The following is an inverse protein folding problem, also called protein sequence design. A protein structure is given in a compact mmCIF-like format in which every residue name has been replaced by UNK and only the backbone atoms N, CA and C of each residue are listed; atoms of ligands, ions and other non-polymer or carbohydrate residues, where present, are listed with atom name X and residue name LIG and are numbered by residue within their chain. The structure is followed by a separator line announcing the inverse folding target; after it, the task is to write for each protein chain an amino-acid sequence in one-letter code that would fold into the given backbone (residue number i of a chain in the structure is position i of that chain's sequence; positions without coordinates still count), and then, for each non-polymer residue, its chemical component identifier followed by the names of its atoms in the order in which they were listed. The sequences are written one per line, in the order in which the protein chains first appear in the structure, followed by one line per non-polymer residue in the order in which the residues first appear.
data_IF_833903010125
#
_entry.id   IF_833903010125
#
_cell.length_a   1.000
_cell.length_b   1.000
_cell.length_c   1.000
_cell.angle_alpha   90.00
_cell.angle_beta   90.00
_cell.angle_gamma   90.00
#
_symmetry.space_group_name_H-M   'P 1'
#
loop_
_entity.id
_entity.type
_entity.pdbx_description
1 polymer ?
#
# COMPACT_ATOMS: atom_id res chain seq x y z
N UNK A 1 -48.76 44.57 9.78
CA UNK A 1 -48.21 46.03 8.29
C UNK A 1 -47.64 46.95 8.95
N UNK A 2 -46.28 46.95 8.29
CA UNK A 2 -45.64 48.22 8.23
C UNK A 2 -44.22 47.56 8.36
N UNK A 3 -43.68 47.38 7.41
CA UNK A 3 -41.83 47.70 7.52
C UNK A 3 -41.33 49.19 7.47
N UNK A 4 -40.49 49.47 7.88
CA UNK A 4 -39.51 50.60 7.39
C UNK A 4 -38.42 49.94 7.00
N UNK A 5 -38.17 50.82 5.44
CA UNK A 5 -36.78 51.05 4.83
C UNK A 5 -35.70 52.21 5.11
N UNK A 6 -34.62 52.26 5.33
CA UNK A 6 -33.71 53.15 5.32
C UNK A 6 -32.21 52.38 5.46
N UNK A 7 -31.90 52.26 3.83
CA UNK A 7 -31.00 53.12 3.27
C UNK A 7 -29.21 53.13 3.80
N UNK A 8 -28.33 52.36 3.18
CA UNK A 8 -26.76 52.65 2.48
C UNK A 8 -25.88 53.40 3.19
N UNK A 9 -25.00 52.77 3.59
CA UNK A 9 -23.49 53.27 3.01
C UNK A 9 -22.28 52.27 2.91
N UNK A 10 -22.16 52.19 1.53
CA UNK A 10 -20.53 51.49 1.16
C UNK A 10 -19.72 52.27 1.84
N UNK A 11 -18.54 51.29 2.03
CA UNK A 11 -17.01 51.66 1.95
C UNK A 11 -16.57 50.72 1.72
N UNK A 12 -15.64 50.60 0.49
CA UNK A 12 -14.84 49.53 0.29
C UNK A 12 -12.65 49.94 1.15
N UNK A 13 -12.70 48.52 1.36
CA UNK A 13 -11.12 48.81 1.66
C UNK A 13 -10.35 47.69 1.07
N UNK A 14 -9.77 48.02 -0.07
CA UNK A 14 -9.08 46.87 -0.62
C UNK A 14 -7.48 46.95 -0.06
N UNK A 15 -7.07 45.99 0.82
CA UNK A 15 -5.58 45.73 1.06
C UNK A 15 -4.71 45.17 -0.03
N UNK A 16 -4.12 45.63 -0.53
CA UNK A 16 -3.05 44.23 -1.21
C UNK A 16 -1.71 44.61 -0.19
N UNK A 17 -1.72 42.98 0.13
CA UNK A 17 -0.43 42.76 1.27
C UNK A 17 0.69 41.71 0.07
N UNK A 18 1.34 42.36 -0.44
CA UNK A 18 2.64 41.47 -1.21
C UNK A 18 3.71 40.81 -0.72
N UNK A 19 3.52 39.15 -1.25
CA UNK A 19 5.32 38.50 -0.83
C UNK A 19 5.89 39.01 0.49
N UNK A 20 6.21 37.78 1.29
CA UNK A 20 7.76 37.22 1.86
C UNK A 20 7.48 35.74 1.34
N UNK A 21 8.98 35.35 0.91
CA UNK A 21 9.12 34.05 0.55
C UNK A 21 9.49 32.85 1.27
N UNK A 22 9.74 31.85 0.77
CA UNK A 22 10.13 30.30 1.19
C UNK A 22 9.87 29.39 2.17
N UNK A 23 9.53 28.04 1.67
CA UNK A 23 9.29 26.95 1.66
C UNK A 23 8.50 26.01 0.98
N UNK A 24 7.75 26.17 -0.20
CA UNK A 24 6.85 25.31 -0.83
C UNK A 24 8.08 23.85 -1.18
N UNK A 25 8.02 22.70 -0.36
CA UNK A 25 8.63 21.46 -0.83
C UNK A 25 7.84 21.13 -1.42
N UNK A 26 7.71 21.73 -2.71
CA UNK A 26 7.18 20.79 -3.87
C UNK A 26 7.95 19.46 -4.36
N UNK A 27 8.12 18.29 -3.32
CA UNK A 27 8.77 16.91 -3.65
C UNK A 27 7.73 17.00 -4.85
N UNK A 28 7.36 17.51 -6.05
CA UNK A 28 7.14 17.16 -7.59
C UNK A 28 7.91 16.05 -7.72
N UNK A 29 7.05 14.50 -7.06
CA UNK A 29 7.09 13.43 -7.88
C UNK A 29 6.99 13.36 -9.16
N UNK A 30 7.38 12.81 -10.04
CA UNK A 30 6.90 13.02 -11.58
C UNK A 30 5.70 11.87 -11.51
N UNK A 31 4.58 12.69 -11.54
CA UNK A 31 3.40 11.70 -11.71
C UNK A 31 3.80 11.63 -13.17
N UNK A 32 4.41 10.18 -13.78
CA UNK A 32 4.33 9.68 -15.21
C UNK A 32 3.38 9.24 -15.23
N UNK A 33 1.96 9.83 -15.57
CA UNK A 33 0.45 9.74 -16.19
C UNK A 33 0.85 8.98 -17.55
N UNK A 34 2.43 8.55 -18.10
CA UNK A 34 2.05 7.85 -19.43
C UNK A 34 1.68 6.44 -18.81
N UNK A 35 1.20 5.91 -19.52
CA UNK A 35 0.80 4.74 -19.66
C UNK A 35 2.00 4.31 -19.85
N UNK A 36 2.70 2.81 -19.20
CA UNK A 36 3.52 2.12 -19.17
C UNK A 36 3.74 1.00 -20.74
N UNK A 37 4.88 1.62 -21.59
CA UNK A 37 4.58 1.18 -23.09
C UNK A 37 5.24 -0.46 -22.88
N UNK A 38 5.76 -0.78 -22.23
CA UNK A 38 6.14 -1.97 -22.04
C UNK A 38 5.37 -3.08 -21.03
N UNK A 39 4.80 -2.45 -20.91
CA UNK A 39 3.50 -2.86 -18.96
C UNK A 39 3.98 -2.85 -17.74
N UNK A 40 5.25 -3.38 -18.47
CA UNK A 40 6.60 -3.92 -17.02
C UNK A 40 7.04 -2.67 -16.62
N UNK A 41 7.18 -2.25 -15.52
CA UNK A 41 8.14 -1.38 -14.23
C UNK A 41 9.67 -1.52 -14.87
N UNK A 42 10.23 0.00 -14.97
CA UNK A 42 11.79 -0.29 -15.46
C UNK A 42 12.48 -0.37 -13.68
N UNK A 43 13.48 -1.19 -14.06
CA UNK A 43 14.44 -0.92 -12.84
C UNK A 43 14.84 0.28 -12.42
N UNK A 44 14.63 1.64 -12.81
CA UNK A 44 15.29 2.63 -12.32
C UNK A 44 14.12 3.77 -11.81
N UNK A 45 13.14 2.77 -12.07
CA UNK A 45 12.07 3.55 -11.22
C UNK A 45 11.59 4.05 -10.37
N UNK A 46 12.57 2.75 -9.27
CA UNK A 46 12.06 3.17 -8.17
C UNK A 46 13.56 2.78 -7.43
N UNK A 47 13.53 3.55 -6.08
CA UNK A 47 14.98 3.39 -5.41
C UNK A 47 14.73 2.02 -4.32
N UNK A 48 15.43 1.05 -4.27
CA UNK A 48 15.01 0.11 -3.65
C UNK A 48 16.03 0.29 -1.91
N UNK A 49 16.92 1.34 -1.92
CA UNK A 49 16.95 1.63 -0.72
C UNK A 49 16.15 2.68 0.63
N UNK A 50 15.01 2.29 0.05
CA UNK A 50 13.58 2.88 1.21
C UNK A 50 12.72 2.13 0.54
N UNK A 51 13.02 0.66 1.03
CA UNK A 51 11.79 -0.48 1.08
C UNK A 51 11.04 -0.37 2.13
N UNK A 52 9.83 -0.04 2.06
CA UNK A 52 8.96 0.06 3.28
C UNK A 52 8.23 -1.20 3.75
N UNK A 53 8.90 -2.19 3.86
CA UNK A 53 8.93 -3.66 4.62
C UNK A 53 9.03 -4.09 6.21
N UNK A 54 8.17 -3.76 6.59
CA UNK A 54 7.73 -4.10 8.12
C UNK A 54 8.99 -5.21 8.65
N UNK A 55 9.99 -4.63 9.36
CA UNK A 55 10.76 -5.69 10.45
C UNK A 55 10.94 -5.70 11.61
N UNK A 56 9.81 -5.87 12.47
CA UNK A 56 9.93 -6.00 13.91
C UNK A 56 10.60 -6.64 14.08
N UNK A 57 11.60 -6.32 15.43
CA UNK A 57 12.08 -7.51 16.58
C UNK A 57 11.59 -8.42 17.14
N UNK A 58 12.29 -9.25 17.16
CA UNK A 58 11.61 -10.63 18.19
C UNK A 58 11.28 -9.79 19.47
N UNK A 59 10.30 -10.36 19.79
CA UNK A 59 9.68 -10.12 21.32
C UNK A 59 10.53 -10.86 22.57
N UNK A 60 10.56 -10.40 23.20
CA UNK A 60 11.73 -10.34 24.71
C UNK A 60 10.57 -11.62 25.59
N UNK A 61 9.19 -12.08 24.77
CA UNK A 61 8.39 -12.17 26.00
C UNK A 61 7.99 -13.90 25.63
N UNK A 62 8.03 -14.97 25.84
CA UNK A 62 7.92 -16.14 25.45
C UNK A 62 6.15 -16.35 24.89
N UNK A 63 5.57 -15.52 25.34
CA UNK A 63 3.94 -15.84 24.51
C UNK A 63 3.62 -14.26 24.07
N UNK A 64 4.38 -13.73 23.49
CA UNK A 64 4.25 -13.03 22.20
C UNK A 64 4.21 -13.44 20.72
N UNK A 65 3.28 -12.84 20.01
CA UNK A 65 3.33 -13.49 18.36
C UNK A 65 4.88 -13.07 17.97
N UNK A 66 5.46 -13.67 17.45
CA UNK A 66 6.57 -13.70 17.08
C UNK A 66 6.57 -13.35 15.58
N UNK A 67 8.16 -12.10 14.80
CA UNK A 67 7.78 -11.97 13.41
C UNK A 67 7.79 -13.59 12.67
N UNK A 68 7.20 -13.41 11.45
CA UNK A 68 7.58 -14.12 10.50
C UNK A 68 8.61 -13.62 9.16
N UNK A 69 9.13 -14.93 8.80
CA UNK A 69 10.43 -14.49 7.69
C UNK A 69 9.21 -14.08 6.19
N UNK A 70 9.81 -13.15 6.04
CA UNK A 70 8.64 -13.36 4.54
C UNK A 70 9.72 -14.50 3.10
N UNK A 71 8.32 -14.84 2.26
CA UNK A 71 8.72 -15.78 1.30
C UNK A 71 9.78 -15.08 0.46
N UNK A 72 10.82 -15.98 -0.66
CA UNK A 72 11.41 -15.48 -1.53
C UNK A 72 10.53 -15.99 -2.61
N UNK A 73 10.86 -15.38 -3.85
CA UNK A 73 9.62 -16.03 -5.20
C UNK A 73 10.22 -17.13 -5.49
N UNK A 74 9.88 -17.99 -6.07
CA UNK A 74 10.14 -18.84 -6.98
C UNK A 74 10.47 -18.81 -8.35
N UNK A 75 12.00 -19.45 -8.80
CA UNK A 75 12.52 -19.59 -10.19
C UNK A 75 11.84 -20.77 -10.84
N UNK A 76 11.07 -20.88 -12.12
CA UNK A 76 10.32 -19.40 -12.83
C UNK A 76 9.46 -18.74 -11.80
N UNK A 77 9.19 -17.36 -12.19
CA UNK A 77 8.17 -16.32 -10.78
C UNK A 77 6.99 -17.11 -11.16
N UNK A 78 6.36 -16.67 -12.57
CA UNK A 78 5.40 -17.22 -12.91
C UNK A 78 4.17 -18.34 -12.39
N UNK A 79 4.87 -19.49 -12.09
CA UNK A 79 4.45 -20.95 -11.83
C UNK A 79 3.85 -20.49 -10.62
N UNK A 80 4.50 -19.72 -9.38
CA UNK A 80 3.83 -19.69 -8.13
C UNK A 80 3.77 -18.42 -7.56
N UNK A 81 3.88 -17.41 -8.47
CA UNK A 81 3.51 -16.00 -7.94
C UNK A 81 2.25 -15.26 -7.23
N UNK A 82 0.89 -16.70 -7.04
CA UNK A 82 -0.35 -16.07 -6.46
C UNK A 82 0.25 -16.46 -4.64
N UNK A 83 0.65 -17.63 -4.54
CA UNK A 83 1.53 -18.49 -3.82
C UNK A 83 2.35 -17.68 -2.93
N UNK A 84 3.04 -16.80 -3.46
CA UNK A 84 4.60 -16.04 -2.94
C UNK A 84 3.46 -14.54 -2.34
N UNK A 85 2.62 -13.97 -3.43
CA UNK A 85 1.51 -13.06 -2.73
C UNK A 85 1.24 -13.01 -1.63
N UNK A 86 0.53 -14.52 -1.70
CA UNK A 86 -0.50 -14.26 -0.25
C UNK A 86 0.16 -14.62 0.49
N UNK A 87 1.59 -15.41 1.24
CA UNK A 87 1.73 -15.55 2.42
C UNK A 87 3.06 -14.10 2.46
N UNK A 88 3.13 -13.54 0.84
CA UNK A 88 3.84 -12.08 1.46
C UNK A 88 2.55 -11.06 2.14
N UNK A 89 1.55 -10.87 1.42
CA UNK A 89 1.17 -9.74 2.82
C UNK A 89 0.31 -10.82 3.43
N UNK A 90 0.54 -12.05 4.01
CA UNK A 90 0.35 -12.30 5.20
C UNK A 90 1.07 -12.13 6.31
N UNK A 91 2.68 -12.22 6.03
CA UNK A 91 3.63 -11.86 6.61
C UNK A 91 3.69 -10.41 6.59
N UNK A 92 3.34 -9.67 5.85
CA UNK A 92 3.77 -7.88 5.76
C UNK A 92 2.49 -7.40 6.50
N UNK A 93 1.41 -8.21 6.88
CA UNK A 93 0.07 -7.89 7.73
C UNK A 93 0.74 -7.96 9.25
N UNK A 94 1.09 -9.35 9.61
CA UNK A 94 1.53 -9.96 10.92
C UNK A 94 2.74 -8.92 11.13
N UNK A 95 3.61 -8.78 10.35
CA UNK A 95 4.89 -7.96 10.96
C UNK A 95 4.75 -6.81 10.94
N UNK A 96 3.76 -6.25 10.57
CA UNK A 96 3.18 -4.23 10.15
C UNK A 96 2.21 -4.38 12.01
N UNK A 97 1.71 -5.12 12.35
CA UNK A 97 1.08 -5.68 13.50
C UNK A 97 1.99 -6.03 14.67
N UNK A 98 2.90 -6.39 14.72
CA UNK A 98 4.20 -6.73 15.47
C UNK A 98 4.62 -5.33 15.59
N UNK A 99 4.88 -4.91 14.64
CA UNK A 99 5.78 -3.59 14.89
C UNK A 99 4.89 -2.03 15.50
N UNK A 100 3.55 -1.84 15.10
CA UNK A 100 2.88 -1.24 15.60
C UNK A 100 2.28 -1.70 17.40
N UNK A 101 2.57 -2.56 17.56
CA UNK A 101 1.80 -3.14 18.86
C UNK A 101 2.55 -4.09 20.07
N UNK A 102 3.98 -4.32 19.24
CA UNK A 102 5.20 -5.42 20.08
C UNK A 102 4.33 -6.38 21.19
N UNK A 103 4.82 -6.30 22.36
CA UNK A 103 4.55 -7.08 22.95
C UNK A 103 3.23 -7.45 23.52
N UNK A 104 1.95 -6.35 23.00
CA UNK A 104 0.75 -5.76 23.52
C UNK A 104 0.21 -6.86 22.58
N UNK A 105 0.98 -7.90 21.01
CA UNK A 105 0.17 -8.44 20.18
C UNK A 105 -0.20 -9.77 20.53
N UNK A 106 -1.08 -10.49 20.18
CA UNK A 106 -1.73 -11.78 21.01
C UNK A 106 -2.52 -12.44 20.03
N UNK A 107 -3.12 -12.12 19.38
CA UNK A 107 -3.71 -13.05 17.78
C UNK A 107 -3.71 -12.71 16.87
N UNK A 108 -3.61 -13.47 15.85
CA UNK A 108 -3.85 -12.53 14.25
C UNK A 108 -4.10 -13.56 13.09
N UNK A 109 -4.93 -13.81 12.55
CA UNK A 109 -5.69 -14.58 12.24
C UNK A 109 -5.64 -13.73 10.31
N UNK A 110 -5.59 -14.67 9.20
CA UNK A 110 -5.80 -14.10 8.07
C UNK A 110 -5.81 -15.03 7.24
N UNK A 111 -6.95 -14.48 6.76
CA UNK A 111 -8.24 -15.40 6.04
C UNK A 111 -8.29 -15.02 4.17
N UNK A 112 -7.77 -15.49 3.92
CA UNK A 112 -8.10 -15.31 1.94
C UNK A 112 -9.11 -15.28 1.95
N UNK A 113 -9.72 -14.17 0.87
CA UNK A 113 -11.07 -14.95 -0.25
C UNK A 113 -10.98 -15.51 -1.36
N UNK A 114 -10.68 -13.61 -2.24
CA UNK A 114 -10.49 -14.46 -3.58
C UNK A 114 -9.17 -13.51 -4.16
N UNK A 115 -9.00 -14.15 -5.66
CA UNK A 115 -7.89 -13.10 -6.05
C UNK A 115 -7.87 -13.13 -7.84
N UNK A 116 -6.99 -12.57 -8.44
CA UNK A 116 -7.18 -12.01 -9.70
C UNK A 116 -5.90 -11.87 -10.04
N UNK A 117 -4.84 -12.44 -11.21
CA UNK A 117 -3.80 -12.72 -11.53
C UNK A 117 -4.26 -12.89 -12.81
N UNK A 118 -2.97 -11.47 -13.52
CA UNK A 118 -3.03 -11.44 -15.21
C UNK A 118 -1.11 -10.88 -15.11
N UNK A 119 -0.98 -11.90 -15.66
CA UNK A 119 0.39 -12.03 -16.23
C UNK A 119 1.04 -10.75 -17.30
N UNK A 120 1.90 -10.23 -16.95
CA UNK A 120 2.53 -8.84 -17.23
C UNK A 120 3.24 -9.67 -19.18
N UNK A 121 2.09 -9.21 -20.39
CA UNK A 121 2.98 -9.42 -21.41
C UNK A 121 3.91 -7.82 -21.46
N UNK A 122 4.89 -8.31 -22.01
CA UNK A 122 6.57 -7.74 -22.13
C UNK A 122 7.62 -7.82 -22.99
N UNK A 123 7.97 -6.90 -24.07
CA UNK A 123 8.14 -7.08 -25.07
C UNK A 123 9.77 -7.37 -24.46
N UNK A 124 10.21 -7.34 -23.16
CA UNK A 124 10.95 -7.46 -22.11
C UNK A 124 11.02 -9.50 -21.78
N UNK A 125 12.20 -10.03 -22.06
CA UNK A 125 12.62 -11.57 -21.72
C UNK A 125 12.22 -11.36 -20.27
N UNK A 126 11.93 -10.46 -19.42
CA UNK A 126 11.42 -10.40 -17.90
C UNK A 126 9.93 -10.59 -17.77
N UNK A 127 9.83 -11.72 -16.36
CA UNK A 127 8.69 -12.38 -16.26
C UNK A 127 8.09 -11.70 -15.13
N UNK A 128 7.02 -10.71 -15.40
CA UNK A 128 6.15 -10.34 -14.65
C UNK A 128 4.45 -10.21 -14.55
N UNK A 129 3.74 -9.86 -13.11
CA UNK A 129 2.85 -10.31 -12.93
C UNK A 129 1.93 -9.15 -11.98
N UNK A 130 0.69 -9.09 -12.04
CA UNK A 130 0.00 -8.22 -11.44
C UNK A 130 -0.84 -9.50 -10.86
N UNK A 131 -1.33 -8.85 -9.15
CA UNK A 131 -1.80 -10.13 -8.37
C UNK A 131 -2.57 -9.28 -7.72
N UNK A 132 -3.87 -9.17 -7.45
CA UNK A 132 -5.22 -8.44 -6.94
C UNK A 132 -5.41 -9.52 -5.96
N UNK A 133 -5.85 -9.32 -4.75
CA UNK A 133 -6.63 -10.16 -3.63
C UNK A 133 -7.34 -9.39 -2.18
N UNK A 134 -8.35 -10.10 -2.26
CA UNK A 134 -9.39 -9.92 -0.72
C UNK A 134 -8.95 -11.01 -0.16
N UNK A 135 -8.76 -9.89 1.29
CA UNK A 135 -8.59 -11.18 2.59
C UNK A 135 -9.31 -10.28 3.77
N UNK A 136 -9.52 -11.12 4.37
CA UNK A 136 -9.91 -10.34 6.21
C UNK A 136 -9.06 -10.89 6.83
N UNK A 137 -8.93 -10.07 7.80
CA UNK A 137 -7.58 -10.00 9.06
C UNK A 137 -8.72 -9.89 10.38
N UNK A 138 -8.18 -10.85 11.27
CA UNK A 138 -8.43 -10.17 12.95
C UNK A 138 -7.04 -10.18 13.51
N UNK A 139 -6.96 -9.55 14.33
CA UNK A 139 -6.42 -9.28 15.11
C UNK A 139 -6.88 -8.67 16.62
N UNK A 140 -5.91 -9.15 17.80
CA UNK A 140 -5.98 -9.31 19.31
C UNK A 140 -4.71 -8.37 19.94
N UNK A 141 -5.19 -7.28 20.60
CA UNK A 141 -3.82 -6.74 21.38
C UNK A 141 -4.34 -7.02 23.27
N UNK A 142 -3.22 -7.56 24.02
CA UNK A 142 -3.44 -7.77 25.45
C UNK A 142 -4.60 -6.44 26.07
N UNK A 143 -4.78 -5.62 25.25
CA UNK A 143 -5.36 -4.21 26.36
C UNK A 143 -6.62 -3.99 25.38
N UNK A 144 -6.45 -4.05 24.12
CA UNK A 144 -8.00 -4.00 23.13
C UNK A 144 -8.51 -4.92 22.45
N UNK A 145 -9.16 -5.34 22.42
CA UNK A 145 -10.33 -6.49 22.07
C UNK A 145 -10.34 -6.40 20.48
N UNK A 146 -10.83 -7.49 20.06
CA UNK A 146 -10.50 -7.86 18.44
C UNK A 146 -11.07 -6.65 17.70
N UNK A 147 -10.03 -6.54 16.54
CA UNK A 147 -10.29 -5.73 15.49
C UNK A 147 -10.16 -6.20 14.13
N UNK A 148 -11.31 -6.94 13.82
CA UNK A 148 -11.69 -7.35 12.47
C UNK A 148 -11.34 -6.01 11.14
N UNK A 149 -10.70 -6.42 10.01
CA UNK A 149 -10.61 -5.90 8.69
C UNK A 149 -11.07 -7.16 8.02
N UNK A 150 -11.78 -6.29 7.38
CA UNK A 150 -13.19 -7.18 6.22
C UNK A 150 -12.98 -6.50 5.10
N UNK A 151 -13.18 -7.83 3.88
CA UNK A 151 -12.96 -7.86 2.21
C UNK A 151 -11.73 -6.24 2.15
N UNK A 152 -10.50 -6.51 2.86
CA UNK A 152 -9.34 -5.64 2.59
C UNK A 152 -8.99 -6.26 1.07
N UNK A 153 -8.65 -5.30 -0.10
CA UNK A 153 -8.06 -5.64 -1.13
C UNK A 153 -6.43 -4.67 -1.20
N UNK A 154 -5.53 -5.52 -1.78
CA UNK A 154 -4.76 -5.08 -1.77
C UNK A 154 -4.01 -5.81 -3.68
N UNK A 155 -3.62 -4.97 -4.47
CA UNK A 155 -2.75 -5.13 -5.40
C UNK A 155 -1.49 -4.85 -5.50
N UNK A 156 -0.56 -6.02 -6.10
CA UNK A 156 0.85 -6.17 -6.29
C UNK A 156 0.92 -6.23 -7.80
N UNK A 157 2.29 -5.46 -8.07
CA UNK A 157 3.22 -5.74 -9.36
C UNK A 157 4.46 -6.68 -8.63
N UNK A 158 4.69 -7.72 -9.53
CA UNK A 158 5.70 -8.42 -9.47
C UNK A 158 6.49 -8.98 -10.38
N UNK A 159 7.66 -8.46 -10.20
CA UNK A 159 8.84 -9.30 -11.25
C UNK A 159 9.92 -9.49 -10.26
N UNK A 160 11.44 -10.20 -11.37
CA UNK A 160 12.52 -10.55 -10.66
C UNK A 160 12.96 -9.91 -10.27
N UNK A 161 12.96 -8.39 -10.10
CA UNK A 161 13.61 -7.61 -9.12
C UNK A 161 12.88 -7.06 -8.00
N UNK A 162 11.69 -6.96 -8.08
CA UNK A 162 10.68 -5.54 -7.46
C UNK A 162 9.27 -6.22 -7.08
N UNK A 163 9.10 -5.85 -5.97
CA UNK A 163 7.33 -5.93 -5.62
C UNK A 163 7.04 -4.53 -4.84
N UNK A 164 5.79 -4.30 -6.02
CA UNK A 164 5.21 -2.98 -5.46
C UNK A 164 4.23 -3.57 -4.84
N UNK A 165 3.21 -2.61 -4.16
CA UNK A 165 2.35 -2.51 -2.88
C UNK A 165 1.59 -1.73 -2.84
N UNK A 166 -0.21 -1.80 -3.64
CA UNK A 166 -0.73 -1.03 -3.38
C UNK A 166 -2.10 -1.74 -2.54
N UNK A 167 -2.56 -0.45 -1.66
CA UNK A 167 -3.47 -0.66 -0.69
C UNK A 167 -4.67 -0.24 -1.43
N UNK A 168 -6.24 -0.78 -1.79
CA UNK A 168 -7.47 -0.17 -1.96
C UNK A 168 -7.83 0.32 -0.10
N UNK A 169 -8.19 1.42 -0.45
CA UNK A 169 -9.05 2.18 0.77
C UNK A 169 -10.15 2.15 1.13
N UNK A 170 -10.51 1.61 1.08
CA UNK A 170 -12.08 1.21 1.44
C UNK A 170 -12.39 -0.77 1.29
N UNK A 171 -13.57 -1.09 1.07
CA UNK A 171 -14.42 -2.33 1.80
C UNK A 171 -14.30 -2.61 -0.33
N UNK A 172 -13.55 -4.11 -0.53
CA UNK A 172 -14.10 -4.71 -1.94
C UNK A 172 -15.10 -5.25 -1.89
N UNK A 173 -15.44 -5.26 -3.31
CA UNK A 173 -16.89 -5.89 -3.97
C UNK A 173 -16.15 -7.56 -4.17
N UNK A 174 -14.54 -7.54 -4.91
CA UNK A 174 -14.33 -8.34 -5.59
C UNK A 174 -12.34 -7.91 -5.75
N UNK A 175 -11.98 -9.24 -6.21
CA UNK A 175 -10.59 -8.24 -7.10
C UNK A 175 -10.21 -7.67 -8.00
N UNK A 176 -9.84 -6.38 -8.00
CA UNK A 176 -9.69 -6.03 -9.48
C UNK A 176 -8.28 -4.63 -9.06
N UNK A 177 -7.78 -4.95 -10.22
CA UNK A 177 -6.50 -3.68 -10.39
C UNK A 177 -6.58 -2.03 -9.98
N UNK A 178 -7.34 -2.16 -8.95
CA UNK A 178 -7.57 -0.63 -8.95
C UNK A 178 -7.36 -0.77 -7.21
N UNK A 179 -6.69 0.40 -6.08
CA UNK A 179 -5.10 0.79 -7.11
C UNK A 179 -4.35 -0.14 -8.31
N UNK A 180 -4.02 0.83 -9.41
CA UNK A 180 -2.82 -0.09 -10.21
C UNK A 180 -1.29 -0.14 -9.51
N UNK A 181 -0.74 -1.33 -8.93
CA UNK A 181 0.21 -1.03 -8.17
C UNK A 181 1.59 -0.53 -9.09
N UNK A 182 1.44 -0.16 -9.86
CA UNK A 182 2.57 -0.10 -11.08
C UNK A 182 2.43 1.86 -11.30
N UNK A 183 1.78 2.15 -10.59
CA UNK A 183 1.80 4.11 -10.73
C UNK A 183 1.29 4.44 -9.01
N UNK A 184 0.81 3.87 -8.01
CA UNK A 184 -0.09 3.98 -6.86
C UNK A 184 0.74 3.18 -6.39
N UNK A 185 1.59 2.09 -6.42
CA UNK A 185 2.22 0.77 -5.46
C UNK A 185 3.43 1.75 -4.70
N UNK A 186 3.98 0.69 -3.43
CA UNK A 186 4.96 1.16 -2.99
C UNK A 186 5.79 0.24 -2.77
N UNK A 187 7.56 0.47 -3.39
CA UNK A 187 8.25 -0.95 -3.21
C UNK A 187 8.34 -1.74 -1.73
N UNK A 188 8.09 -2.85 -1.36
CA UNK A 188 8.07 -3.50 -0.74
C UNK A 188 8.89 -4.36 -0.67
N UNK A 189 9.18 -5.07 -1.39
CA UNK A 189 10.93 -6.32 -1.87
C UNK A 189 11.63 -5.79 -2.94
N UNK A 190 12.94 -5.86 -2.75
CA UNK A 190 13.80 -5.94 -3.89
C UNK A 190 14.44 -7.11 -3.76
N UNK A 191 15.13 -7.29 -5.14
CA UNK A 191 15.52 -8.57 -5.42
C UNK A 191 17.20 -8.00 -6.14
N UNK A 192 18.49 -8.86 -6.13
CA UNK A 192 19.37 -8.72 -6.89
C UNK A 192 19.36 -9.83 -7.78
#
# INVERSE_FOLDING_TARGET
MRRPRSRRALLASLLPVTAGLTGCSDSQLPESDEPLESGVVPVDAYDCTDTERPRPATPPVDDALEPASYPDPSEPLLDDVDQFVRDFEATYRRNAFIEAFGTETRAFDFRFGTRRTDEVESESDRDAALVSMVYHLETETATGGERPEWATRVTYYVDENIVLRARYDGIANGPEFEPDPRSAGEPVACFD
#
